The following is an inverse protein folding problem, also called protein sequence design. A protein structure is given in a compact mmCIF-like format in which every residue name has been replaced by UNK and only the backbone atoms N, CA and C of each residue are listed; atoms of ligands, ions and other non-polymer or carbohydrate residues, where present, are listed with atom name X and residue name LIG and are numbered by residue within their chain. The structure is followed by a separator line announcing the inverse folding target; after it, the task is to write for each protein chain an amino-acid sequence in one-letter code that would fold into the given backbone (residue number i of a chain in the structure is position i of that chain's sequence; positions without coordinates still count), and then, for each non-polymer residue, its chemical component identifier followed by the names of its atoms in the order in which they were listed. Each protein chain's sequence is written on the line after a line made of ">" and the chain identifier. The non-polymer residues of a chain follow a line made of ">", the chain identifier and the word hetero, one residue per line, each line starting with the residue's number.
data_IF_423997481219
#
_entry.id   IF_423997481219
#
_cell.length_a   1.000
_cell.length_b   1.000
_cell.length_c   1.000
_cell.angle_alpha   90.00
_cell.angle_beta   90.00
_cell.angle_gamma   90.00
#
_symmetry.space_group_name_H-M   'P 1'
#
loop_
_entity.id
_entity.type
_entity.pdbx_description
1 polymer ?
#
# COMPACT_ATOMS: atom_id res chain seq x y z
N UNK A 1 -22.42 -32.99 -8.97
CA UNK A 1 -22.32 -31.04 -9.54
C UNK A 1 -23.15 -30.52 -8.82
N UNK A 2 -22.00 -29.26 -7.65
CA UNK A 2 -22.08 -28.56 -7.05
C UNK A 2 -21.82 -27.18 -7.80
N UNK A 3 -22.69 -26.55 -8.61
CA UNK A 3 -22.59 -24.98 -9.32
C UNK A 3 -22.72 -24.02 -7.91
N UNK A 4 -21.52 -23.78 -7.55
CA UNK A 4 -21.47 -22.23 -6.80
C UNK A 4 -21.38 -21.08 -7.83
N UNK A 5 -22.85 -20.63 -7.75
CA UNK A 5 -23.19 -19.64 -8.28
C UNK A 5 -22.19 -18.64 -8.22
N UNK A 6 -21.38 -17.42 -8.53
CA UNK A 6 -20.11 -16.25 -8.26
C UNK A 6 -21.04 -15.61 -7.46
N UNK A 7 -20.16 -15.69 -6.08
CA UNK A 7 -20.81 -14.51 -5.34
C UNK A 7 -19.87 -13.01 -5.46
N UNK A 8 -20.33 -12.29 -5.80
CA UNK A 8 -20.01 -10.74 -5.76
C UNK A 8 -19.67 -10.74 -3.99
N UNK A 9 -18.83 -10.03 -3.75
CA UNK A 9 -18.32 -9.61 -2.35
C UNK A 9 -17.68 -7.91 -2.58
N UNK A 10 -18.70 -7.42 -1.76
CA UNK A 10 -17.93 -5.77 -1.62
C UNK A 10 -16.63 -5.73 -0.94
N UNK A 11 -15.75 -5.35 -1.54
CA UNK A 11 -14.97 -4.63 -1.10
C UNK A 11 -14.80 -3.42 -0.36
N UNK A 12 -14.50 -3.47 0.49
CA UNK A 12 -14.27 -2.75 1.90
C UNK A 12 -12.73 -2.33 2.73
N UNK A 13 -12.71 -1.06 3.46
CA UNK A 13 -11.30 -1.36 4.18
C UNK A 13 -10.69 -2.39 5.08
N UNK A 14 -11.47 -3.38 5.47
CA UNK A 14 -11.56 -4.85 5.99
C UNK A 14 -11.81 -6.25 5.55
N UNK A 15 -12.38 -5.88 4.50
CA UNK A 15 -12.99 -6.95 3.69
C UNK A 15 -12.44 -7.19 2.34
N UNK A 16 -12.11 -8.55 2.03
CA UNK A 16 -11.72 -9.73 2.57
C UNK A 16 -10.34 -9.11 3.49
N UNK A 17 -10.50 -9.51 4.91
CA UNK A 17 -9.30 -8.90 5.82
C UNK A 17 -8.28 -9.93 5.70
N UNK A 18 -7.16 -9.57 4.89
CA UNK A 18 -5.48 -9.71 5.09
C UNK A 18 -4.82 -8.81 4.55
N UNK A 19 -3.50 -8.92 5.64
CA UNK A 19 -2.69 -7.36 5.43
C UNK A 19 -1.88 -7.40 4.28
N UNK A 20 -1.89 -8.34 3.23
CA UNK A 20 -1.67 -8.33 1.60
C UNK A 20 -2.30 -7.82 0.83
N UNK A 21 -3.52 -7.32 1.30
CA UNK A 21 -4.76 -6.66 -0.14
C UNK A 21 -4.21 -5.33 -0.09
N UNK A 22 -4.05 -4.60 -1.21
CA UNK A 22 -4.35 -3.28 -1.66
C UNK A 22 -5.23 -2.36 -0.86
N UNK A 23 -6.59 -2.77 -0.24
CA UNK A 23 -7.76 -2.59 0.06
C UNK A 23 -7.90 -2.35 1.68
N UNK A 24 -7.05 -3.10 2.60
CA UNK A 24 -6.41 -3.49 3.87
C UNK A 24 -6.02 -2.15 4.70
N UNK A 25 -6.96 -1.39 5.50
CA UNK A 25 -7.05 -0.36 6.24
C UNK A 25 -7.81 -0.44 7.36
N UNK A 26 -6.47 -1.25 8.45
CA UNK A 26 -6.85 -1.99 9.62
C UNK A 26 -8.05 -0.84 10.71
N UNK A 27 -7.65 0.39 10.56
CA UNK A 27 -7.94 1.54 11.49
C UNK A 27 -9.11 2.07 10.77
N UNK A 28 -9.43 2.41 9.34
CA UNK A 28 -10.59 2.99 8.78
C UNK A 28 -12.07 2.77 8.59
N UNK A 29 -12.74 3.23 8.68
CA UNK A 29 -14.24 2.66 8.79
C UNK A 29 -14.44 1.92 7.43
N UNK A 30 -14.13 3.09 6.03
CA UNK A 30 -14.45 3.07 4.88
C UNK A 30 -13.12 3.12 4.25
N UNK A 31 -13.32 2.58 2.97
CA UNK A 31 -12.06 3.48 2.50
C UNK A 31 -11.98 4.28 1.95
N UNK A 32 -10.25 4.89 2.01
CA UNK A 32 -9.99 6.37 1.55
C UNK A 32 -10.92 6.81 -0.27
N UNK A 33 -11.41 8.01 0.60
CA UNK A 33 -11.66 8.16 -1.57
C UNK A 33 -10.36 8.07 -2.35
N UNK A 34 -10.32 7.53 -3.52
CA UNK A 34 -8.69 7.85 -4.33
C UNK A 34 -9.34 8.93 -5.82
N UNK A 35 -10.59 9.39 -5.87
CA UNK A 35 -11.05 9.85 -6.96
C UNK A 35 -12.23 10.25 -7.29
N UNK A 36 -12.50 11.86 -7.61
CA UNK A 36 -14.11 12.50 -7.79
C UNK A 36 -14.35 12.65 -8.73
N UNK A 37 -14.83 11.70 -9.60
CA UNK A 37 -15.49 12.14 -10.87
C UNK A 37 -16.71 12.78 -10.79
N UNK A 38 -16.73 13.83 -12.04
CA UNK A 38 -18.06 14.71 -11.77
C UNK A 38 -18.62 14.57 -13.70
N UNK A 39 -19.66 14.25 -13.76
CA UNK A 39 -20.59 13.76 -15.08
C UNK A 39 -21.07 15.28 -15.07
N UNK A 40 -21.64 15.66 -16.31
CA UNK A 40 -22.38 16.73 -16.80
C UNK A 40 -23.07 16.47 -18.21
N UNK A 41 -24.18 16.51 -18.06
CA UNK A 41 -25.31 16.32 -18.99
C UNK A 41 -25.11 17.27 -20.17
N UNK A 42 -24.44 17.02 -20.97
CA UNK A 42 -24.69 17.95 -22.61
C UNK A 42 -25.53 18.14 -23.02
N UNK A 43 -26.32 19.01 -23.49
CA UNK A 43 -27.51 19.24 -23.72
C UNK A 43 -27.62 18.97 -25.64
N UNK A 44 -27.77 17.51 -25.80
CA UNK A 44 -27.94 17.50 -27.29
C UNK A 44 -29.17 18.25 -27.76
N UNK A 45 -28.58 19.22 -29.02
CA UNK A 45 -29.58 19.71 -30.17
C UNK A 45 -29.57 18.74 -31.33
N UNK A 46 -30.99 18.49 -31.64
CA UNK A 46 -30.92 17.50 -32.62
C UNK A 46 -30.37 17.64 -34.00
N UNK A 47 -29.67 19.25 -34.09
CA UNK A 47 -28.82 20.01 -35.24
C UNK A 47 -27.18 20.20 -35.32
N UNK A 48 -26.71 19.30 -36.12
CA UNK A 48 -25.78 19.86 -36.03
C UNK A 48 -24.51 18.91 -35.02
N UNK A 49 -24.49 17.69 -35.09
CA UNK A 49 -22.88 17.05 -34.71
C UNK A 49 -22.10 18.04 -35.25
N UNK A 50 -21.60 19.03 -35.30
CA UNK A 50 -20.52 19.72 -35.24
C UNK A 50 -19.76 19.41 -33.64
N UNK A 51 -18.48 18.39 -33.55
CA UNK A 51 -17.87 18.31 -32.22
C UNK A 51 -17.98 19.87 -32.08
N UNK A 52 -18.06 20.66 -30.70
CA UNK A 52 -17.32 21.85 -30.43
C UNK A 52 -16.35 21.44 -30.60
N UNK A 53 -15.16 22.73 -31.42
CA UNK A 53 -14.16 22.42 -31.49
C UNK A 53 -13.43 22.66 -29.63
N UNK A 54 -13.74 21.62 -29.04
CA UNK A 54 -12.80 21.96 -27.48
C UNK A 54 -11.34 21.98 -28.28
N UNK A 55 -11.42 23.39 -28.42
CA UNK A 55 -10.03 24.31 -27.87
C UNK A 55 -9.44 22.90 -26.92
N UNK A 56 -8.80 21.81 -27.13
CA UNK A 56 -8.11 20.66 -26.69
C UNK A 56 -6.53 20.90 -26.69
N UNK A 57 -6.45 22.46 -27.16
CA UNK A 57 -5.39 23.25 -26.31
C UNK A 57 -5.70 23.15 -24.96
N UNK A 58 -5.44 22.79 -23.84
CA UNK A 58 -4.97 23.18 -22.61
C UNK A 58 -5.81 22.86 -21.51
N UNK A 59 -6.73 21.82 -21.59
CA UNK A 59 -7.15 20.91 -20.59
C UNK A 59 -7.05 19.63 -20.57
N UNK A 60 -5.95 18.55 -21.05
CA UNK A 60 -6.49 17.00 -21.53
C UNK A 60 -7.23 16.13 -20.60
N UNK A 61 -7.24 15.30 -20.58
CA UNK A 61 -7.82 13.94 -19.70
C UNK A 61 -6.32 14.19 -18.66
N UNK A 62 -5.67 15.19 -18.24
CA UNK A 62 -4.82 15.52 -17.60
C UNK A 62 -5.85 14.88 -16.19
N UNK A 63 -4.98 14.04 -15.40
CA UNK A 63 -5.28 13.47 -13.79
C UNK A 63 -4.86 14.84 -13.68
N UNK A 64 -5.47 15.67 -13.07
CA UNK A 64 -5.51 17.09 -12.13
C UNK A 64 -5.54 16.23 -10.69
N UNK A 65 -3.71 15.81 -10.16
CA UNK A 65 -3.50 15.61 -9.09
C UNK A 65 -3.65 17.10 -8.48
N UNK A 66 -4.62 17.95 -8.35
CA UNK A 66 -4.75 18.54 -7.66
C UNK A 66 -5.95 18.93 -6.58
N UNK A 67 -6.83 17.68 -6.59
CA UNK A 67 -7.09 17.77 -5.81
C UNK A 67 -6.99 17.18 -4.26
N UNK A 68 -6.65 17.80 -3.29
CA UNK A 68 -6.06 17.66 -2.14
C UNK A 68 -7.12 16.08 -1.97
N UNK A 69 -6.33 15.09 -2.05
CA UNK A 69 -6.71 13.97 -1.60
C UNK A 69 -7.00 13.93 -0.13
N UNK A 70 -8.14 13.23 0.31
CA UNK A 70 -8.35 13.60 1.88
C UNK A 70 -7.28 13.19 2.66
N UNK A 71 -6.49 13.73 3.16
CA UNK A 71 -4.95 12.86 3.90
C UNK A 71 -5.44 11.75 5.05
N UNK A 72 -5.82 11.12 4.57
CA UNK A 72 -5.46 9.53 5.26
C UNK A 72 -4.11 8.68 5.11
N UNK A 73 -3.07 9.35 5.45
CA UNK A 73 -1.92 8.31 5.22
C UNK A 73 -1.66 7.68 6.21
N UNK A 74 -1.28 6.54 5.77
CA UNK A 74 -1.14 5.10 5.86
C UNK A 74 0.54 4.80 6.15
N UNK A 75 0.77 4.88 7.26
CA UNK A 75 2.26 4.93 8.19
C UNK A 75 2.22 3.36 8.06
N UNK A 76 3.82 3.11 7.25
CA UNK A 76 4.10 1.31 7.83
C UNK A 76 3.88 1.42 8.86
N UNK A 77 3.41 0.20 9.79
CA UNK A 77 3.63 -0.56 10.77
C UNK A 77 4.29 -1.85 10.50
N UNK A 78 5.49 -2.11 11.80
CA UNK A 78 6.64 -3.65 11.83
C UNK A 78 6.26 -4.13 12.91
N UNK A 79 6.81 -5.25 12.89
CA UNK A 79 6.76 -6.58 14.25
C UNK A 79 7.44 -5.85 15.06
N UNK A 80 7.57 -5.80 15.82
CA UNK A 80 9.00 -6.49 17.04
C UNK A 80 9.86 -7.28 15.92
N UNK A 81 11.14 -6.82 16.65
CA UNK A 81 12.52 -7.89 16.32
C UNK A 81 12.49 -8.95 17.09
N UNK A 82 12.77 -10.19 15.59
CA UNK A 82 12.90 -11.45 16.40
C UNK A 82 14.07 -11.27 17.38
N UNK A 83 14.32 -12.36 17.92
CA UNK A 83 15.56 -12.46 19.02
C UNK A 83 16.46 -13.07 17.78
N UNK A 84 18.27 -12.35 18.56
CA UNK A 84 19.36 -12.47 17.77
C UNK A 84 19.17 -14.13 17.37
N UNK A 85 19.67 -14.17 16.18
CA UNK A 85 20.45 -15.25 15.68
C UNK A 85 21.70 -15.76 16.68
N UNK A 86 21.91 -17.21 16.12
CA UNK A 86 23.25 -17.23 16.32
C UNK A 86 24.47 -16.57 16.26
N UNK A 87 25.43 -16.71 16.55
CA UNK A 87 26.50 -15.79 16.20
C UNK A 87 27.11 -16.55 15.06
N UNK A 88 26.95 -16.21 13.54
CA UNK A 88 28.34 -16.79 13.00
C UNK A 88 29.52 -16.02 12.81
N UNK A 89 30.41 -17.03 12.63
CA UNK A 89 31.97 -16.56 12.34
C UNK A 89 32.95 -17.32 12.90
N UNK A 90 33.98 -17.44 12.42
CA UNK A 90 35.19 -18.20 13.14
C UNK A 90 35.68 -17.99 14.38
N UNK A 91 35.85 -18.78 14.92
CA UNK A 91 36.45 -18.79 16.38
C UNK A 91 37.37 -17.90 16.95
N UNK A 92 37.27 -17.27 18.07
CA UNK A 92 38.71 -16.23 18.04
C UNK A 92 38.42 -14.62 17.65
N UNK A 93 37.64 -14.59 16.41
CA UNK A 93 36.85 -13.08 16.00
C UNK A 93 35.62 -13.44 16.21
N UNK A 94 35.40 -11.38 15.61
CA UNK A 94 34.17 -11.04 15.67
C UNK A 94 33.53 -11.41 14.30
N UNK A 95 32.38 -12.43 15.14
CA UNK A 95 31.40 -12.49 14.40
C UNK A 95 30.13 -11.65 13.96
N UNK A 96 29.36 -12.26 13.27
CA UNK A 96 28.02 -11.36 13.02
C UNK A 96 26.66 -12.13 13.43
N UNK A 97 25.65 -11.39 14.07
CA UNK A 97 24.79 -12.22 14.55
C UNK A 97 23.55 -11.66 13.73
N UNK A 98 22.49 -11.80 12.91
CA UNK A 98 21.16 -11.53 12.22
C UNK A 98 20.21 -11.19 13.43
N UNK A 99 18.92 -10.32 13.37
CA UNK A 99 17.51 -10.09 13.77
C UNK A 99 16.59 -9.94 12.38
N UNK A 100 15.65 -10.08 12.73
CA UNK A 100 14.85 -9.86 11.06
C UNK A 100 13.29 -9.11 12.56
N UNK A 101 12.71 -8.51 11.55
CA UNK A 101 11.41 -8.16 11.65
C UNK A 101 10.51 -8.07 10.38
N UNK A 102 8.84 -7.83 10.75
CA UNK A 102 8.16 -7.89 9.14
C UNK A 102 7.06 -7.01 9.17
N UNK A 103 6.33 -6.24 7.84
CA UNK A 103 5.43 -5.64 7.79
C UNK A 103 4.52 -6.01 8.27
N UNK A 104 3.91 -5.41 9.12
CA UNK A 104 2.41 -5.68 9.64
C UNK A 104 1.28 -4.68 9.11
N UNK A 105 1.68 -3.59 8.73
CA UNK A 105 0.68 -2.52 7.55
C UNK A 105 1.99 -2.19 6.27
N UNK A 106 1.35 -2.05 5.60
CA UNK A 106 2.07 -1.70 4.37
C UNK A 106 1.58 -0.07 4.50
N UNK A 107 2.55 0.83 3.93
CA UNK A 107 2.51 2.33 3.85
C UNK A 107 1.42 2.46 2.84
N UNK A 108 0.71 3.63 2.93
CA UNK A 108 -0.36 3.76 1.68
C UNK A 108 -0.84 5.37 1.98
N UNK A 109 -1.55 6.05 0.83
CA UNK A 109 -1.63 7.40 0.78
C UNK A 109 -0.45 8.39 1.29
N UNK A 110 1.29 8.55 0.55
CA UNK A 110 1.52 9.33 1.17
C UNK A 110 2.17 8.81 2.71
N UNK A 111 1.67 7.77 3.18
CA UNK A 111 2.28 7.58 4.54
C UNK A 111 3.83 7.40 4.68
N UNK A 112 4.39 7.14 6.18
CA UNK A 112 5.66 7.01 5.81
C UNK A 112 6.28 5.33 5.56
N UNK A 113 7.13 5.37 4.98
CA UNK A 113 7.80 4.26 4.17
C UNK A 113 8.67 3.33 5.48
N UNK A 114 8.23 2.01 5.32
CA UNK A 114 8.82 1.08 5.99
C UNK A 114 10.62 1.14 6.43
N UNK A 115 10.83 1.32 7.88
CA UNK A 115 11.88 1.40 8.22
C UNK A 115 12.81 -0.16 7.90
N UNK A 116 13.87 -0.51 7.97
CA UNK A 116 14.96 -1.60 7.51
C UNK A 116 14.00 -2.34 8.41
N UNK A 117 14.36 -4.42 7.98
CA UNK A 117 13.43 -5.16 8.19
C UNK A 117 14.25 -6.15 8.71
N UNK A 118 15.72 -5.90 8.55
CA UNK A 118 16.99 -6.77 8.78
C UNK A 118 17.83 -5.91 9.63
N UNK A 119 18.63 -6.37 10.60
CA UNK A 119 19.35 -5.85 11.34
C UNK A 119 20.69 -6.58 11.65
N UNK A 120 22.05 -6.67 11.27
CA UNK A 120 23.46 -6.86 11.67
C UNK A 120 23.58 -6.83 12.84
N UNK A 121 24.62 -7.51 13.71
CA UNK A 121 25.19 -6.65 14.77
C UNK A 121 26.69 -7.57 15.05
N UNK A 122 27.62 -6.91 15.25
CA UNK A 122 28.94 -7.74 15.69
C UNK A 122 28.69 -8.56 17.26
N UNK A 123 29.28 -9.69 17.39
CA UNK A 123 29.32 -10.49 18.01
C UNK A 123 30.38 -11.56 18.25
N UNK A 124 30.93 -11.92 20.14
CA UNK A 124 31.81 -13.21 19.84
C UNK A 124 31.07 -14.31 19.44
N UNK A 125 31.34 -15.20 19.10
CA UNK A 125 30.82 -16.66 18.98
C UNK A 125 30.99 -17.02 20.36
N UNK A 126 30.11 -17.58 21.15
CA UNK A 126 30.18 -18.47 22.63
C UNK A 126 30.41 -19.88 22.31
N UNK A 127 31.52 -20.92 22.77
CA UNK A 127 31.42 -21.91 22.65
C UNK A 127 31.91 -22.98 21.26
N UNK A 128 33.12 -22.30 20.52
CA UNK A 128 33.87 -22.96 19.43
C UNK A 128 34.44 -24.33 20.33
N UNK A 129 34.52 -25.53 19.40
CA UNK A 129 34.74 -26.47 19.24
C UNK A 129 35.68 -26.84 18.53
#
# INVERSE_FOLDING_TARGET
>A
ASSSSPSFIQITASSPSHPANSFYYPRLKSLPPIAKVTFVRLQQSPRAFAPPSLDLASRGNEIVDSLSVPETPLDCEVSLWSSWGLCGGPCGKLGAKSRTRYVRVQPANNGTPCPELEEEAECAPDNCV
#
